data_IF_601245048147
#
_entry.id   IF_601245048147
#
_cell.length_a   1.000
_cell.length_b   1.000
_cell.length_c   1.000
_cell.angle_alpha   90.00
_cell.angle_beta   90.00
_cell.angle_gamma   90.00
#
_symmetry.space_group_name_H-M   'P 1'
#
loop_
_entity.id
_entity.type
_entity.pdbx_description
1 polymer ?
#
# COMPACT_ATOMS: atom_id res chain seq x y z
N UNK A 1 16.43 22.34 -28.63
CA UNK A 1 15.43 21.58 -28.39
C UNK A 1 15.24 20.82 -27.51
N UNK A 2 15.85 20.75 -26.85
CA UNK A 2 16.30 19.14 -25.68
C UNK A 2 15.39 19.25 -24.34
N UNK A 3 14.71 19.88 -24.34
CA UNK A 3 13.83 19.97 -23.03
C UNK A 3 12.89 19.33 -22.76
N UNK A 4 12.09 19.13 -23.60
CA UNK A 4 10.58 18.31 -23.91
C UNK A 4 10.63 16.85 -22.95
N UNK A 5 11.73 16.06 -23.02
CA UNK A 5 11.64 14.54 -23.48
C UNK A 5 12.20 14.67 -21.60
N UNK A 6 12.82 15.17 -21.25
CA UNK A 6 13.17 14.87 -19.54
C UNK A 6 12.19 15.05 -18.51
N UNK A 7 11.24 16.07 -19.09
CA UNK A 7 9.84 16.61 -18.46
C UNK A 7 9.16 15.40 -18.12
N UNK A 8 8.80 14.46 -19.36
CA UNK A 8 7.67 13.35 -19.15
C UNK A 8 8.43 12.15 -18.31
N UNK A 9 9.54 12.08 -18.66
CA UNK A 9 10.20 10.80 -17.92
C UNK A 9 9.88 10.83 -16.75
N UNK A 10 10.45 12.12 -15.95
CA UNK A 10 10.32 13.03 -14.57
C UNK A 10 8.99 13.10 -14.02
N UNK A 11 8.01 13.06 -14.64
CA UNK A 11 6.86 12.89 -14.31
C UNK A 11 6.11 11.62 -14.52
N UNK A 12 6.36 10.65 -15.51
CA UNK A 12 5.93 9.51 -15.17
C UNK A 12 6.95 8.80 -14.42
N UNK A 13 8.01 9.04 -13.98
CA UNK A 13 9.06 8.16 -13.11
C UNK A 13 8.67 8.85 -11.98
N UNK A 14 8.34 10.16 -11.70
CA UNK A 14 7.30 10.58 -10.10
C UNK A 14 5.66 9.97 -9.99
N UNK A 15 4.97 9.67 -10.85
CA UNK A 15 3.97 9.38 -10.43
C UNK A 15 3.92 7.61 -10.32
N UNK A 16 4.96 7.08 -10.74
CA UNK A 16 5.64 5.89 -10.80
C UNK A 16 5.97 5.43 -9.02
N UNK A 17 6.98 6.05 -8.95
CA UNK A 17 7.27 6.18 -7.33
C UNK A 17 6.40 6.47 -6.33
N UNK A 18 5.46 7.63 -6.38
CA UNK A 18 4.20 8.18 -5.58
C UNK A 18 3.06 6.61 -5.83
N UNK A 19 2.83 6.53 -6.82
CA UNK A 19 1.94 5.35 -6.58
C UNK A 19 2.53 4.51 -6.20
N UNK A 20 3.71 3.88 -6.37
CA UNK A 20 4.05 2.33 -6.22
C UNK A 20 5.09 2.05 -4.86
N UNK A 21 5.88 2.95 -4.42
CA UNK A 21 7.03 2.81 -3.60
C UNK A 21 6.71 3.35 -2.50
N UNK A 22 5.59 4.39 -2.60
CA UNK A 22 5.00 4.84 -1.29
C UNK A 22 3.92 4.02 -0.47
N UNK A 23 3.44 3.33 -1.26
CA UNK A 23 2.23 2.11 -0.38
C UNK A 23 3.00 0.66 -0.82
N UNK A 24 4.26 0.47 -1.22
CA UNK A 24 4.96 -0.71 -0.96
C UNK A 24 5.99 -0.81 0.11
N UNK A 25 6.59 0.60 0.81
CA UNK A 25 7.33 0.91 1.90
C UNK A 25 6.34 1.00 2.66
N UNK A 26 5.02 1.45 2.87
CA UNK A 26 4.14 1.31 3.81
C UNK A 26 3.74 -0.33 4.23
N UNK A 27 3.58 -0.78 3.67
CA UNK A 27 3.09 -2.33 3.42
C UNK A 27 4.52 -3.33 4.07
N UNK A 28 5.39 -2.73 3.53
CA UNK A 28 6.82 -3.57 4.23
C UNK A 28 6.81 -3.07 5.56
N UNK A 29 6.30 -1.98 6.23
CA UNK A 29 6.89 -1.28 7.79
C UNK A 29 5.24 -1.57 8.45
N UNK A 30 4.24 -2.12 8.00
CA UNK A 30 3.38 -2.31 9.14
C UNK A 30 3.92 -4.07 8.68
N UNK A 31 3.68 -4.65 7.55
CA UNK A 31 4.35 -6.08 7.64
C UNK A 31 5.00 -6.91 8.71
N UNK A 32 6.44 -6.02 8.83
CA UNK A 32 7.64 -5.92 9.52
C UNK A 32 7.09 -5.80 11.38
N UNK A 33 6.41 -4.62 11.37
CA UNK A 33 5.63 -4.50 12.29
C UNK A 33 4.64 -5.48 13.34
N UNK A 34 3.70 -6.12 12.34
CA UNK A 34 3.16 -7.45 12.43
C UNK A 34 3.80 -8.81 13.02
N UNK A 35 5.15 -9.03 12.28
CA UNK A 35 5.72 -9.79 12.02
C UNK A 35 6.76 -9.63 13.39
N UNK A 36 7.36 -8.59 13.92
CA UNK A 36 8.20 -8.66 15.01
C UNK A 36 6.75 -9.13 16.52
N UNK A 37 6.18 -8.39 16.61
CA UNK A 37 4.68 -8.34 17.61
C UNK A 37 4.63 -9.95 17.74
N UNK A 38 4.10 -10.69 16.28
CA UNK A 38 3.97 -11.98 16.69
C UNK A 38 4.89 -12.78 17.10
N UNK A 39 6.43 -12.34 16.57
CA UNK A 39 7.81 -12.85 17.36
C UNK A 39 7.78 -12.63 18.93
N UNK A 40 7.90 -11.57 19.18
CA UNK A 40 8.27 -11.33 20.61
C UNK A 40 6.86 -11.79 21.11
N UNK A 41 5.78 -11.97 21.23
CA UNK A 41 4.58 -12.85 21.55
C UNK A 41 4.88 -14.28 21.80
N UNK A 42 4.84 -14.86 20.99
CA UNK A 42 5.48 -16.28 20.75
C UNK A 42 6.62 -16.34 21.68
N UNK A 43 7.68 -15.48 21.29
CA UNK A 43 8.84 -15.85 22.82
C UNK A 43 8.48 -15.56 24.14
N UNK A 44 7.32 -14.59 23.94
CA UNK A 44 6.44 -14.42 25.41
C UNK A 44 5.96 -15.49 26.41
N UNK A 45 5.20 -16.24 25.10
CA UNK A 45 4.29 -17.05 25.24
C UNK A 45 5.33 -18.82 25.87
N UNK A 46 6.79 -18.72 25.04
CA UNK A 46 7.38 -19.87 24.69
C UNK A 46 8.40 -19.79 26.44
N UNK A 47 8.53 -18.65 27.33
CA UNK A 47 9.32 -18.31 28.37
C UNK A 47 8.23 -17.62 29.29
N UNK A 48 7.05 -17.44 29.42
CA UNK A 48 6.06 -17.40 30.52
C UNK A 48 5.57 -18.71 31.38
N UNK A 49 5.30 -18.59 32.50
CA UNK A 49 4.80 -19.02 33.28
C UNK A 49 3.05 -18.32 33.79
N UNK A 50 2.17 -19.00 34.42
CA UNK A 50 0.76 -18.87 34.71
C UNK A 50 1.07 -18.80 36.14
N UNK A 51 0.91 -17.93 37.34
CA UNK A 51 0.65 -17.74 38.30
C UNK A 51 0.02 -17.25 39.17
N UNK A 52 -0.68 -17.65 40.19
CA UNK A 52 -2.09 -17.17 41.05
C UNK A 52 -1.49 -16.07 42.05
N UNK A 53 -1.83 -14.55 41.75
CA UNK A 53 -1.25 -13.42 42.46
C UNK A 53 -2.26 -13.55 43.20
N UNK A 54 -1.82 -12.69 44.64
CA UNK A 54 -2.33 -12.44 45.76
C UNK A 54 -3.04 -11.29 45.47
N UNK A 55 -3.77 -10.69 45.84
CA UNK A 55 -3.90 -9.32 45.61
C UNK A 55 -3.76 -8.76 47.22
N UNK A 56 -3.22 -7.80 47.79
CA UNK A 56 -2.90 -7.53 48.87
C UNK A 56 -3.77 -5.90 48.67
N UNK A 57 -4.03 -4.81 48.03
CA UNK A 57 -4.75 -3.89 48.14
C UNK A 57 -5.31 -3.56 47.08
N UNK A 58 -6.49 -2.70 46.92
CA UNK A 58 -7.51 -2.57 45.79
C UNK A 58 -8.32 -0.88 46.28
N UNK A 59 -7.96 -0.37 45.02
CA UNK A 59 -8.77 1.15 45.19
C UNK A 59 -9.73 1.33 43.45
N UNK A 60 -10.99 1.25 43.84
CA UNK A 60 -12.07 1.89 42.83
C UNK A 60 -11.63 3.43 42.30
N UNK A 61 -11.04 3.19 40.60
CA UNK A 61 -10.85 4.49 40.38
C UNK A 61 -11.65 4.69 39.20
N UNK A 62 -12.69 5.50 38.98
CA UNK A 62 -13.43 5.58 38.13
C UNK A 62 -14.22 4.28 38.09
N UNK A 63 -14.73 3.82 36.47
CA UNK A 63 -15.18 2.97 36.37
C UNK A 63 -14.17 1.74 36.41
N UNK A 64 -12.61 1.79 36.82
CA UNK A 64 -11.93 0.54 36.85
C UNK A 64 -11.28 0.68 38.51
N UNK A 65 -10.50 -0.77 38.59
CA UNK A 65 -9.89 -1.11 39.95
C UNK A 65 -8.41 -1.01 40.26
N UNK A 66 -7.43 -0.18 40.10
CA UNK A 66 -6.19 -0.57 40.33
C UNK A 66 -5.84 -1.61 41.69
N UNK A 67 -5.56 -2.35 41.30
CA UNK A 67 -5.60 -3.82 42.37
C UNK A 67 -3.64 -3.64 42.45
N UNK A 68 -3.55 -3.79 43.95
CA UNK A 68 -1.45 -4.29 43.79
C UNK A 68 -1.39 -5.77 44.50
N UNK A 69 -0.65 -6.59 43.78
CA UNK A 69 -0.74 -7.97 43.93
C UNK A 69 0.69 -8.31 44.31
N UNK A 70 0.34 -9.78 45.12
CA UNK A 70 2.31 -9.63 45.26
C UNK A 70 2.16 -11.63 44.61
N UNK A 71 3.14 -11.98 44.13
CA UNK A 71 3.08 -13.52 43.71
C UNK A 71 4.93 -13.88 43.91
N UNK A 72 4.54 -15.33 43.43
CA UNK A 72 6.01 -15.85 43.48
C UNK A 72 6.67 -16.59 42.19
N UNK A 73 7.44 -16.40 42.02
CA UNK A 73 8.33 -17.19 40.56
C UNK A 73 9.01 -18.09 40.97
N UNK A 74 9.41 -19.28 39.89
CA UNK A 74 9.92 -20.41 40.21
C UNK A 74 10.76 -20.39 41.37
N UNK A 75 11.49 -19.54 41.52
CA UNK A 75 12.76 -19.48 42.62
C UNK A 75 12.30 -19.29 43.97
N UNK A 76 10.79 -19.03 44.17
CA UNK A 76 10.15 -18.69 45.04
C UNK A 76 10.88 -17.23 45.88
N UNK A 77 11.09 -16.57 44.66
CA UNK A 77 11.26 -15.00 45.00
C UNK A 77 9.96 -14.27 45.29
N UNK A 78 9.66 -13.04 45.77
CA UNK A 78 8.64 -12.40 45.73
C UNK A 78 8.80 -11.55 44.86
N UNK A 79 7.81 -11.12 44.42
CA UNK A 79 7.54 -10.12 43.16
C UNK A 79 6.39 -9.41 43.41
N UNK A 80 6.06 -8.32 42.68
CA UNK A 80 5.07 -7.13 43.42
C UNK A 80 4.49 -6.50 42.03
N UNK A 81 3.45 -6.65 41.37
CA UNK A 81 2.73 -5.19 40.67
C UNK A 81 1.84 -4.67 41.09
N UNK A 82 1.71 -4.13 40.13
CA UNK A 82 0.39 -3.03 40.03
C UNK A 82 -0.62 -3.51 38.83
N UNK A 83 -2.21 -3.39 38.72
CA UNK A 83 -2.84 -3.99 37.34
C UNK A 83 -4.05 -2.52 37.55
N UNK A 84 -4.49 -2.11 36.24
CA UNK A 84 -6.19 -1.37 36.04
C UNK A 84 -6.84 -2.17 35.93
N UNK A 85 -7.58 -2.68 36.60
CA UNK A 85 -8.73 -4.56 35.97
C UNK A 85 -9.98 -3.26 35.53
N UNK A 86 -10.92 -4.04 34.28
CA UNK A 86 -12.09 -3.43 33.92
C UNK A 86 -13.29 -4.36 34.67
N UNK A 87 -14.52 -3.57 34.94
CA UNK A 87 -15.18 -3.73 35.80
C UNK A 87 -15.79 -5.12 35.80
N UNK A 88 -16.01 -6.01 35.33
CA UNK A 88 -16.27 -7.37 35.19
C UNK A 88 -15.08 -8.25 35.52
N UNK A 89 -14.19 -7.92 35.56
CA UNK A 89 -12.90 -8.30 36.12
C UNK A 89 -12.09 -8.12 37.36
N UNK A 90 -12.31 -6.65 37.65
CA UNK A 90 -12.06 -6.64 38.87
C UNK A 90 -13.08 -7.32 40.08
N UNK A 91 -14.26 -6.87 39.85
CA UNK A 91 -15.21 -7.86 40.53
C UNK A 91 -15.18 -9.25 40.83
N UNK A 92 -14.91 -10.03 39.70
CA UNK A 92 -14.12 -11.58 39.60
C UNK A 92 -12.95 -11.90 41.04
N UNK A 93 -12.08 -10.53 40.63
CA UNK A 93 -11.00 -10.87 40.91
C UNK A 93 -10.93 -10.51 42.31
N UNK A 94 -11.27 -9.56 42.65
CA UNK A 94 -11.78 -8.97 44.21
C UNK A 94 -12.20 -10.07 44.79
N UNK A 95 -13.50 -10.86 44.39
CA UNK A 95 -14.23 -11.73 45.13
C UNK A 95 -13.24 -12.78 44.94
N UNK A 96 -12.44 -13.52 44.31
CA UNK A 96 -11.58 -14.57 44.50
C UNK A 96 -10.25 -14.21 45.59
N UNK A 97 -9.96 -13.03 45.66
CA UNK A 97 -8.92 -13.09 46.59
C UNK A 97 -7.18 -12.70 45.87
N UNK A 98 -7.48 -12.90 44.03
CA UNK A 98 -6.23 -13.48 43.37
C UNK A 98 -6.75 -13.62 41.97
N UNK A 99 -5.57 -12.72 40.99
CA UNK A 99 -4.89 -12.78 39.85
C UNK A 99 -4.79 -14.05 39.10
N UNK A 100 -4.78 -13.84 38.51
CA UNK A 100 -3.99 -14.69 37.34
C UNK A 100 -3.33 -14.26 36.62
N UNK A 101 -1.81 -14.01 36.25
CA UNK A 101 -0.57 -13.12 35.76
C UNK A 101 0.37 -14.37 34.96
N UNK A 102 0.26 -13.88 33.67
CA UNK A 102 1.50 -14.52 33.05
C UNK A 102 2.85 -13.48 33.52
N UNK A 103 3.57 -14.04 33.62
CA UNK A 103 5.12 -13.59 34.07
C UNK A 103 6.02 -13.97 32.92
N UNK A 104 7.66 -13.41 32.81
CA UNK A 104 8.47 -13.88 31.63
C UNK A 104 9.56 -13.93 32.82
N UNK A 105 9.73 -15.50 32.42
CA UNK A 105 10.78 -16.48 33.39
C UNK A 105 11.94 -15.98 33.28
N UNK A 106 12.74 -15.20 32.51
CA UNK A 106 13.58 -14.39 32.56
C UNK A 106 14.16 -13.20 33.22
N UNK A 107 12.78 -12.31 33.31
CA UNK A 107 11.95 -11.17 33.90
C UNK A 107 11.27 -11.04 34.42
N UNK A 108 11.19 -11.99 35.67
CA UNK A 108 10.17 -12.09 36.42
C UNK A 108 9.45 -10.50 36.63
N UNK A 109 10.02 -9.51 36.46
CA UNK A 109 9.17 -8.25 37.04
C UNK A 109 8.56 -7.38 35.89
N UNK A 110 8.75 -8.28 34.60
CA UNK A 110 7.43 -8.26 33.41
C UNK A 110 6.37 -9.31 33.60
N UNK A 111 5.16 -8.65 33.62
CA UNK A 111 3.98 -9.64 33.59
C UNK A 111 2.86 -9.04 33.15
N UNK A 112 1.78 -9.21 32.69
CA UNK A 112 0.73 -9.34 32.41
C UNK A 112 -0.44 -10.31 32.54
N UNK A 113 -1.93 -9.35 32.57
CA UNK A 113 -3.22 -10.14 33.21
C UNK A 113 -3.09 -11.20 31.97
N UNK A 114 -3.26 -12.78 33.23
CA UNK A 114 -3.60 -13.49 31.85
C UNK A 114 -5.44 -13.64 31.68
N UNK A 115 -6.29 -12.57 31.28
CA UNK A 115 -7.89 -12.34 30.75
C UNK A 115 -7.60 -12.63 29.10
N UNK A 116 -7.98 -13.73 29.07
CA UNK A 116 -9.01 -14.11 27.89
C UNK A 116 -9.03 -13.03 26.52
N UNK A 117 -9.79 -11.89 27.10
CA UNK A 117 -10.05 -11.28 26.05
C UNK A 117 -9.39 -10.05 25.47
N UNK A 118 -8.01 -10.13 26.32
CA UNK A 118 -6.94 -8.94 25.84
C UNK A 118 -6.30 -9.93 24.91
N UNK A 119 -6.20 -11.01 25.17
CA UNK A 119 -5.08 -11.86 24.37
C UNK A 119 -5.99 -12.58 23.28
N UNK A 120 -7.32 -12.10 23.06
CA UNK A 120 -8.05 -12.19 21.67
C UNK A 120 -8.20 -10.99 20.64
N UNK A 121 -8.10 -9.95 21.84
CA UNK A 121 -8.16 -8.81 21.11
C UNK A 121 -6.39 -8.27 20.46
N UNK A 122 -5.27 -8.77 21.26
CA UNK A 122 -3.98 -8.52 21.04
C UNK A 122 -3.75 -9.91 19.80
N UNK A 123 -4.01 -10.56 19.82
CA UNK A 123 -3.75 -11.76 18.59
C UNK A 123 -4.59 -11.30 16.97
N UNK A 124 -5.84 -10.59 17.66
CA UNK A 124 -6.26 -10.36 16.61
C UNK A 124 -5.66 -9.15 15.72
N UNK A 125 -5.12 -8.08 16.31
CA UNK A 125 -4.70 -6.97 16.24
C UNK A 125 -3.13 -7.51 15.25
N UNK A 126 -2.27 -8.34 15.77
CA UNK A 126 -1.59 -8.85 15.29
C UNK A 126 -1.50 -9.54 13.87
N UNK A 127 -2.13 -10.44 13.84
CA UNK A 127 -2.77 -11.31 12.73
C UNK A 127 -3.30 -9.89 11.86
N UNK A 128 -4.05 -9.13 12.23
CA UNK A 128 -4.25 -7.79 11.05
C UNK A 128 -3.31 -6.99 10.47
N UNK A 129 -2.65 -6.62 11.64
CA UNK A 129 -1.54 -5.85 11.07
C UNK A 129 -0.61 -6.37 10.06
N UNK A 130 -0.57 -7.69 9.82
CA UNK A 130 0.59 -8.11 9.21
C UNK A 130 -0.29 -8.82 7.74
N UNK A 131 -1.65 -9.14 8.04
CA UNK A 131 -2.48 -9.20 6.69
C UNK A 131 -2.88 -7.91 6.13
N UNK A 132 -3.06 -7.00 6.70
CA UNK A 132 -2.78 -5.61 6.03
C UNK A 132 -1.52 -5.64 5.64
N UNK A 133 -0.62 -5.40 5.78
CA UNK A 133 1.12 -5.38 5.30
C UNK A 133 1.15 -6.14 4.27
N UNK A 134 0.70 -7.54 4.06
CA UNK A 134 0.96 -8.32 2.95
C UNK A 134 -0.25 -8.11 1.88
N UNK A 135 -1.17 -7.55 2.48
CA UNK A 135 -2.19 -7.05 1.08
C UNK A 135 -1.60 -5.64 -0.18
N UNK A 136 -1.06 -4.60 1.24
CA UNK A 136 -0.64 -3.81 0.33
C UNK A 136 0.87 -3.85 -0.37
N UNK A 137 1.32 -5.13 0.05
CA UNK A 137 2.72 -5.45 -0.93
C UNK A 137 2.23 -6.04 -2.19
N UNK A 138 1.34 -6.80 -2.05
CA UNK A 138 0.74 -7.65 -3.27
C UNK A 138 0.00 -6.35 -3.98
N UNK A 139 -0.93 -5.68 -3.82
CA UNK A 139 -1.51 -4.85 -4.34
C UNK A 139 -0.59 -3.59 -5.12
N UNK A 140 0.94 -3.07 -4.19
CA UNK A 140 1.81 -2.63 -4.99
C UNK A 140 2.80 -3.45 -6.43
N UNK A 141 2.48 -4.57 -5.87
CA UNK A 141 3.21 -5.41 -7.27
C UNK A 141 2.58 -5.62 -8.21
N UNK A 142 1.16 -6.00 -7.68
CA UNK A 142 -0.13 -6.21 -8.68
C UNK A 142 0.10 -4.91 -9.93
N UNK A 143 -0.20 -4.14 -9.52
CA UNK A 143 0.62 -2.19 -10.18
C UNK A 143 1.17 -2.14 -10.63
N UNK A 144 2.50 -2.63 -10.18
CA UNK A 144 3.50 -2.44 -10.70
C UNK A 144 3.82 -3.50 -11.80
N UNK A 145 3.29 -4.83 -12.08
CA UNK A 145 3.37 -5.50 -13.08
C UNK A 145 2.33 -4.96 -14.28
N UNK A 146 1.26 -4.64 -13.56
CA UNK A 146 -0.06 -4.41 -14.61
C UNK A 146 0.66 -2.98 -15.26
N UNK A 147 1.42 -2.01 -14.60
CA UNK A 147 1.97 -1.27 -15.40
C UNK A 147 3.06 -1.32 -16.24
N UNK A 148 3.71 -1.84 -15.83
CA UNK A 148 4.96 -2.68 -16.83
C UNK A 148 4.64 -3.00 -18.08
N UNK A 149 3.24 -4.61 -17.92
CA UNK A 149 2.84 -4.65 -19.12
C UNK A 149 2.56 -3.82 -20.12
N UNK A 150 1.89 -2.70 -19.52
CA UNK A 150 0.91 -1.53 -20.35
C UNK A 150 2.01 -0.93 -20.79
N UNK A 151 2.87 -0.23 -20.25
CA UNK A 151 4.59 0.41 -20.78
C UNK A 151 5.29 -0.70 -21.96
N UNK A 152 5.47 -1.56 -21.63
CA UNK A 152 5.86 -2.84 -22.66
C UNK A 152 5.33 -3.00 -23.87
N UNK A 153 3.98 -2.84 -24.21
CA UNK A 153 2.84 -3.23 -24.68
C UNK A 153 3.05 -1.81 -25.74
N UNK A 154 2.92 -0.83 -25.57
CA UNK A 154 3.34 0.81 -25.89
C UNK A 154 4.59 0.53 -26.90
N UNK A 155 5.53 0.48 -25.89
CA UNK A 155 6.81 0.67 -26.35
C UNK A 155 6.96 -0.25 -27.53
N UNK A 156 6.40 -1.65 -27.30
CA UNK A 156 6.15 -2.94 -29.10
C UNK A 156 5.64 -2.10 -30.12
N UNK A 157 4.37 -0.99 -29.39
CA UNK A 157 3.28 -0.92 -30.21
C UNK A 157 4.31 0.00 -31.48
N UNK A 158 5.04 0.85 -30.73
CA UNK A 158 5.52 2.14 -31.10
C UNK A 158 6.83 1.69 -32.10
N UNK A 159 7.27 0.45 -31.86
CA UNK A 159 8.62 -0.38 -32.57
C UNK A 159 8.04 -0.73 -33.81
N UNK A 160 6.99 -1.86 -33.92
CA UNK A 160 6.33 -2.75 -34.70
C UNK A 160 5.06 -2.37 -35.20
N UNK A 161 4.28 -1.18 -34.95
CA UNK A 161 3.08 -0.78 -35.44
C UNK A 161 3.24 -0.19 -36.78
N UNK A 162 2.25 0.22 -37.59
CA UNK A 162 2.26 1.19 -38.37
C UNK A 162 1.99 2.32 -38.47
N UNK A 163 2.72 3.08 -38.99
CA UNK A 163 2.52 4.47 -38.77
C UNK A 163 1.87 5.27 -39.96
N UNK A 164 0.78 6.70 -39.52
CA UNK A 164 0.76 7.06 -39.79
C UNK A 164 0.16 8.72 -39.72
N UNK A 165 0.19 9.58 -40.53
CA UNK A 165 0.72 10.99 -40.48
C UNK A 165 -1.47 11.16 -40.24
N UNK A 166 -1.32 11.52 -39.36
CA UNK A 166 -2.98 12.50 -39.19
C UNK A 166 -2.84 13.81 -37.94
N UNK A 167 -3.89 14.33 -37.92
CA UNK A 167 -4.03 16.09 -37.10
C UNK A 167 -4.43 15.57 -35.64
N UNK A 168 -4.38 16.79 -35.14
CA UNK A 168 -5.07 16.93 -33.56
C UNK A 168 -6.17 17.37 -34.00
N UNK A 169 -7.53 16.94 -33.40
CA UNK A 169 -9.06 17.06 -33.91
C UNK A 169 -9.63 17.75 -32.71
N UNK A 170 -9.51 17.39 -31.07
CA UNK A 170 -10.27 18.26 -30.03
C UNK A 170 -9.05 18.19 -28.85
N UNK A 171 -9.61 18.73 -28.03
CA UNK A 171 -8.77 18.49 -26.91
C UNK A 171 -10.09 18.50 -25.91
N UNK A 172 -9.65 17.06 -24.94
CA UNK A 172 -10.33 16.86 -24.01
C UNK A 172 -10.46 17.40 -22.40
N UNK A 173 -11.00 18.24 -21.83
CA UNK A 173 -10.41 18.58 -20.37
C UNK A 173 -11.58 18.16 -19.61
N UNK A 174 -12.76 17.73 -19.99
CA UNK A 174 -13.84 17.24 -19.07
C UNK A 174 -13.69 16.16 -18.39
N UNK A 175 -13.91 15.83 -17.14
CA UNK A 175 -13.53 13.65 -16.77
C UNK A 175 -12.29 13.75 -16.76
N UNK A 176 -11.31 14.36 -16.43
CA UNK A 176 -10.49 14.42 -16.34
C UNK A 176 -9.64 15.19 -15.21
N UNK A 177 -8.77 14.84 -13.70
CA UNK A 177 -8.27 15.30 -12.71
C UNK A 177 -7.77 16.55 -13.37
N UNK A 178 -7.35 17.46 -12.29
CA UNK A 178 -7.16 19.16 -12.61
C UNK A 178 -5.81 19.18 -13.06
N UNK A 179 -5.82 20.03 -13.76
CA UNK A 179 -4.55 20.33 -14.31
C UNK A 179 -4.30 19.01 -15.50
N UNK A 180 -5.27 18.57 -16.01
CA UNK A 180 -4.85 17.14 -16.88
C UNK A 180 -5.74 17.39 -18.04
N UNK A 181 -5.45 17.13 -19.46
CA UNK A 181 -5.96 17.42 -20.51
C UNK A 181 -5.51 15.84 -21.47
N UNK A 182 -6.47 15.68 -22.59
CA UNK A 182 -6.26 14.97 -23.46
C UNK A 182 -6.62 15.62 -24.86
N UNK A 183 -5.99 15.12 -26.09
CA UNK A 183 -6.76 15.53 -27.22
C UNK A 183 -7.16 14.03 -28.08
N UNK A 184 -7.87 14.05 -29.26
CA UNK A 184 -8.47 13.31 -30.00
C UNK A 184 -7.82 13.09 -31.61
N UNK A 185 -7.28 12.42 -32.03
CA UNK A 185 -7.30 12.09 -33.36
C UNK A 185 -7.86 10.83 -34.25
N UNK A 186 -8.05 11.02 -35.28
CA UNK A 186 -8.67 9.84 -36.12
C UNK A 186 -7.32 9.72 -37.42
N UNK A 187 -7.45 8.32 -37.73
CA UNK A 187 -6.77 7.92 -38.99
C UNK A 187 -7.37 7.24 -39.45
N UNK A 188 -6.81 6.96 -41.08
CA UNK A 188 -7.56 5.66 -41.82
C UNK A 188 -6.02 4.18 -41.62
N UNK A 189 -6.72 3.00 -41.30
CA UNK A 189 -6.00 2.07 -41.25
C UNK A 189 -5.54 1.55 -42.58
N UNK A 190 -4.75 0.41 -42.72
CA UNK A 190 -4.73 -0.41 -43.58
C UNK A 190 -6.13 -0.85 -44.68
N UNK A 191 -6.88 -1.22 -43.80
CA UNK A 191 -8.08 -1.86 -43.76
C UNK A 191 -9.25 -0.72 -44.57
N UNK A 192 -8.60 0.56 -44.78
CA UNK A 192 -9.31 1.82 -45.46
C UNK A 192 -10.31 2.14 -44.18
N UNK A 193 -10.77 1.88 -43.01
CA UNK A 193 -11.53 1.99 -42.42
C UNK A 193 -11.06 2.88 -41.81
N UNK A 194 -11.84 4.23 -41.07
CA UNK A 194 -11.48 5.33 -39.82
C UNK A 194 -11.61 4.76 -38.67
N UNK A 195 -10.72 4.90 -37.74
CA UNK A 195 -10.44 4.61 -36.18
C UNK A 195 -10.53 5.64 -35.57
N UNK A 196 -10.74 6.61 -34.64
CA UNK A 196 -10.42 7.19 -33.46
C UNK A 196 -9.78 7.07 -31.95
N UNK A 197 -8.41 7.88 -32.08
CA UNK A 197 -8.33 7.83 -30.76
C UNK A 197 -8.13 8.71 -30.01
N UNK A 198 -7.63 8.89 -28.67
CA UNK A 198 -7.20 9.73 -27.38
C UNK A 198 -6.24 9.73 -27.14
N UNK A 199 -5.35 10.31 -27.31
CA UNK A 199 -3.91 10.75 -26.70
C UNK A 199 -3.75 10.15 -25.48
N UNK A 200 -2.69 9.76 -24.35
CA UNK A 200 -2.24 9.56 -23.26
C UNK A 200 -2.70 10.68 -22.18
N UNK A 201 -3.15 10.95 -21.46
CA UNK A 201 -3.58 11.74 -20.19
C UNK A 201 -1.92 12.85 -20.09
N UNK A 202 -2.02 14.12 -20.45
CA UNK A 202 -0.77 15.18 -20.36
C UNK A 202 -1.16 15.84 -19.31
N UNK A 203 -0.43 16.33 -18.74
CA UNK A 203 -0.94 18.12 -18.03
C UNK A 203 -1.43 18.87 -18.96
N UNK A 204 -1.87 19.46 -18.68
CA UNK A 204 -2.78 20.79 -19.57
C UNK A 204 -1.58 21.56 -19.93
N UNK A 205 -0.39 22.34 -19.40
CA UNK A 205 0.81 23.00 -20.36
C UNK A 205 1.30 22.09 -21.10
N UNK A 206 0.54 20.88 -21.36
CA UNK A 206 2.08 20.12 -22.10
C UNK A 206 0.85 19.75 -23.91
N UNK A 207 -0.43 20.05 -23.45
CA UNK A 207 -1.61 20.09 -24.78
C UNK A 207 -1.78 21.07 -25.03
N UNK A 208 -1.14 22.62 -24.73
CA UNK A 208 -1.08 23.35 -25.57
C UNK A 208 -0.41 23.52 -26.57
N UNK A 209 0.87 22.79 -26.19
CA UNK A 209 1.87 22.36 -27.64
C UNK A 209 1.41 21.62 -28.43
N UNK A 210 0.23 20.55 -28.45
CA UNK A 210 -0.87 19.95 -29.90
C UNK A 210 -1.80 20.78 -29.89
N UNK A 211 -1.86 21.85 -30.73
CA UNK A 211 -3.02 22.75 -31.50
C UNK A 211 -4.07 21.80 -32.22
N UNK A 212 -5.16 21.98 -32.37
CA UNK A 212 -6.03 21.80 -32.95
C UNK A 212 -5.64 21.73 -34.56
N UNK A 213 -5.50 21.14 -35.32
CA UNK A 213 -5.15 20.70 -36.73
C UNK A 213 -3.79 20.47 -37.11
N UNK A 214 -2.74 20.58 -35.57
CA UNK A 214 -1.44 20.39 -35.57
C UNK A 214 -0.83 18.57 -36.29
N UNK A 215 0.11 18.65 -37.20
CA UNK A 215 -0.16 16.74 -37.63
C UNK A 215 0.99 16.46 -36.71
N UNK A 216 0.57 15.35 -36.46
CA UNK A 216 0.95 14.19 -35.08
C UNK A 216 1.31 12.61 -36.02
N UNK A 217 2.20 12.14 -35.76
CA UNK A 217 2.48 10.64 -35.69
C UNK A 217 1.64 9.64 -35.15
N UNK A 218 0.69 9.02 -35.42
CA UNK A 218 0.14 7.90 -34.56
C UNK A 218 0.73 6.30 -35.26
N UNK A 219 1.09 5.44 -34.33
CA UNK A 219 1.57 4.19 -34.62
C UNK A 219 0.20 3.22 -34.22
N UNK A 220 0.02 2.51 -34.79
CA UNK A 220 -1.20 1.18 -34.56
C UNK A 220 -1.06 -0.07 -35.19
N UNK A 221 -1.51 -0.97 -34.31
CA UNK A 221 -1.73 -2.39 -34.33
C UNK A 221 -2.56 -2.73 -35.95
N UNK A 222 -1.54 -3.25 -36.98
CA UNK A 222 -2.16 -3.59 -38.27
C UNK A 222 -3.20 -4.88 -38.08
N UNK A 223 -3.19 -6.08 -36.52
CA UNK A 223 -3.93 -7.04 -36.45
C UNK A 223 -5.18 -6.84 -35.67
N UNK A 224 -4.66 -5.34 -34.90
CA UNK A 224 -6.23 -4.59 -34.23
C UNK A 224 -6.03 -2.92 -34.17
N UNK A 225 -6.70 -2.36 -35.17
CA UNK A 225 -6.10 -1.40 -35.96
C UNK A 225 -6.98 -0.27 -34.62
N UNK A 226 -7.81 -0.48 -33.70
CA UNK A 226 -8.35 0.13 -32.64
C UNK A 226 -7.38 0.45 -31.58
N UNK A 227 -6.09 -0.62 -31.66
CA UNK A 227 -5.07 -0.01 -30.64
C UNK A 227 -4.12 0.97 -31.49
N UNK A 228 -3.89 1.75 -31.19
CA UNK A 228 -2.92 3.04 -31.67
C UNK A 228 -2.64 4.19 -30.77
N UNK A 229 -1.40 4.98 -30.78
CA UNK A 229 -0.53 5.70 -29.87
C UNK A 229 -0.26 6.52 -30.47
N UNK A 230 -0.04 7.98 -29.93
CA UNK A 230 0.82 8.70 -30.91
C UNK A 230 2.27 8.61 -30.00
N UNK A 231 3.03 9.00 -31.47
CA UNK A 231 4.69 8.88 -30.93
C UNK A 231 4.59 10.39 -30.90
N UNK A 232 4.08 10.63 -29.55
CA UNK A 232 4.71 11.72 -28.84
C UNK A 232 6.32 12.23 -28.59
N UNK A 233 7.46 11.12 -28.61
CA UNK A 233 8.72 11.09 -28.38
C UNK A 233 9.43 11.03 -29.72
N UNK A 234 8.88 11.07 -31.26
CA UNK A 234 9.41 10.53 -32.20
C UNK A 234 10.29 9.18 -32.48
N UNK A 235 10.17 8.52 -31.81
CA UNK A 235 10.48 7.32 -31.47
C UNK A 235 10.48 6.82 -33.12
N UNK A 236 9.54 6.73 -33.62
CA UNK A 236 9.69 6.58 -35.47
C UNK A 236 10.20 7.47 -36.43
N UNK A 237 10.22 8.85 -36.09
CA UNK A 237 10.61 9.45 -36.78
C UNK A 237 12.14 9.40 -37.09
N UNK A 238 13.00 8.92 -36.40
CA UNK A 238 14.12 8.73 -35.98
C UNK A 238 15.02 7.35 -36.26
N UNK A 239 13.81 6.81 -36.97
CA UNK A 239 14.12 5.44 -37.40
C UNK A 239 14.60 5.85 -38.76
N UNK A 240 15.79 5.45 -39.58
CA UNK A 240 15.80 5.68 -41.18
C UNK A 240 14.99 4.62 -41.61
N UNK A 241 14.29 5.50 -42.74
CA UNK A 241 13.40 4.38 -43.60
C UNK A 241 14.49 2.79 -44.67
N UNK A 242 14.17 2.09 -43.93
CA UNK A 242 14.79 1.21 -44.42
C UNK A 242 14.27 0.68 -45.73
#
# INVERSE_FOLDING_TARGET
>A
METGMGGYWQLSLRMLLLGVLIPLSTGVTIALTGYFMTRNAADLEMHSDVVRAQIRDSEARGDRFWVAFEYLDETSALHRGEALLNGPGAVAARMAGFLEIRYDRRRPELYYLATSERHDLERSLRTGTLVLGCLMILGSLFTLAHRTVHILSIVRLLHHGSAVATSVRTHIVSGLPAGQSQFTYAYQGTNGRWYEGVSPVLPAEYVHRFPVGLPILVVYDRQQPRRSEVDLFGIRARQPSA
#
